data_IF_678549797678
#
_entry.id   IF_678549797678
#
_cell.length_a   1.000
_cell.length_b   1.000
_cell.length_c   1.000
_cell.angle_alpha   90.00
_cell.angle_beta   90.00
_cell.angle_gamma   90.00
#
_symmetry.space_group_name_H-M   'P 1'
#
loop_
_entity.id
_entity.type
_entity.pdbx_description
1 polymer ?
#
# COMPACT_ATOMS: atom_id res chain seq x y z
N UNK A 1 -11.93 -2.25 -12.72
CA UNK A 1 -10.16 -2.45 -12.40
C UNK A 1 -9.23 -2.21 -12.44
N UNK A 2 -9.18 -1.01 -13.61
CA UNK A 2 -8.16 0.02 -13.95
C UNK A 2 -7.24 0.82 -12.61
N UNK A 3 -8.31 1.39 -11.96
CA UNK A 3 -8.08 2.35 -10.66
C UNK A 3 -7.11 1.50 -9.76
N UNK A 4 -8.04 0.24 -9.13
CA UNK A 4 -7.21 -0.86 -8.18
C UNK A 4 -5.47 -1.21 -8.75
N UNK A 5 -5.67 -1.23 -10.13
CA UNK A 5 -4.56 -1.72 -10.37
C UNK A 5 -3.38 -0.41 -10.33
N UNK A 6 -4.03 0.59 -10.33
CA UNK A 6 -2.88 2.41 -10.65
C UNK A 6 -2.30 2.65 -8.91
N UNK A 7 -3.70 2.38 -7.96
CA UNK A 7 -3.53 2.48 -6.59
C UNK A 7 -2.58 1.63 -6.13
N UNK A 8 -2.82 0.70 -6.32
CA UNK A 8 -1.64 -1.12 -5.79
C UNK A 8 -0.78 -0.66 -6.66
N UNK A 9 -0.09 -0.51 -7.78
CA UNK A 9 0.98 -0.03 -8.17
C UNK A 9 1.83 1.70 -7.63
N UNK A 10 0.94 2.51 -6.86
CA UNK A 10 1.68 3.57 -6.49
C UNK A 10 2.00 3.40 -5.25
N UNK A 11 1.18 2.33 -4.32
CA UNK A 11 1.67 1.95 -2.69
C UNK A 11 2.68 0.88 -3.03
N UNK A 12 2.89 -0.12 -4.03
CA UNK A 12 3.56 -1.44 -3.86
C UNK A 12 4.83 -1.52 -4.57
N UNK A 13 4.78 -0.85 -5.99
CA UNK A 13 5.49 -0.60 -6.57
C UNK A 13 5.96 1.02 -7.37
N UNK A 14 6.56 1.50 -6.56
CA UNK A 14 7.26 3.06 -6.82
C UNK A 14 8.16 2.88 -8.10
N UNK A 15 7.99 3.90 -9.11
CA UNK A 15 9.24 3.70 -9.58
C UNK A 15 10.32 4.17 -9.28
N UNK A 16 10.31 4.57 -8.55
CA UNK A 16 11.69 5.35 -7.71
C UNK A 16 11.36 4.88 -6.06
N UNK A 17 12.20 4.50 -5.75
CA UNK A 17 11.75 3.93 -4.06
C UNK A 17 12.63 4.75 -2.89
N UNK A 18 13.43 5.35 -4.15
CA UNK A 18 14.12 6.83 -3.07
C UNK A 18 13.48 8.01 -2.79
N UNK A 19 12.05 7.88 -3.30
CA UNK A 19 11.04 9.35 -3.33
C UNK A 19 10.32 9.54 -2.15
N UNK A 20 9.43 8.52 -1.76
CA UNK A 20 8.33 8.88 -0.82
C UNK A 20 8.79 7.47 -0.02
N UNK A 21 8.08 7.51 1.15
CA UNK A 21 7.50 6.11 1.95
C UNK A 21 6.78 5.65 2.02
N UNK A 22 6.06 4.48 2.45
CA UNK A 22 4.97 3.77 1.97
C UNK A 22 3.54 4.50 2.89
N UNK A 23 3.57 5.23 3.91
CA UNK A 23 2.76 5.72 4.41
C UNK A 23 2.34 7.16 3.50
N UNK A 24 3.72 7.85 2.99
CA UNK A 24 3.33 9.29 2.08
C UNK A 24 3.00 8.64 1.13
N UNK A 25 3.28 7.23 0.48
CA UNK A 25 2.51 7.37 -0.80
C UNK A 25 1.20 6.32 -0.86
N UNK A 26 0.50 5.95 0.44
CA UNK A 26 -0.96 5.61 0.54
C UNK A 26 -1.67 6.99 1.16
N UNK A 27 -1.31 8.36 1.89
CA UNK A 27 -1.73 9.58 1.56
C UNK A 27 -1.87 10.10 0.76
N UNK A 28 -0.79 9.72 -0.50
CA UNK A 28 -0.78 10.49 -1.69
C UNK A 28 -2.05 9.61 -2.43
N UNK A 29 -2.64 8.51 -2.21
CA UNK A 29 -3.79 7.60 -2.81
C UNK A 29 -5.06 8.06 -2.21
N UNK A 30 -5.10 8.41 -1.04
CA UNK A 30 -6.02 8.90 -0.34
C UNK A 30 -6.24 10.82 -0.65
N UNK A 31 -5.06 11.46 -1.40
CA UNK A 31 -5.91 12.68 -1.14
C UNK A 31 -5.79 13.00 -2.98
N UNK A 32 -5.44 11.77 -3.73
CA UNK A 32 -6.01 12.18 -5.00
C UNK A 32 -7.39 11.63 -5.64
N UNK A 33 -7.28 11.41 -7.15
CA UNK A 33 -8.91 11.82 -7.96
C UNK A 33 -9.09 9.85 -7.58
N UNK A 34 -8.08 8.82 -7.17
CA UNK A 34 -8.57 7.69 -7.19
C UNK A 34 -8.98 7.25 -5.75
N UNK A 35 -9.26 8.25 -5.01
CA UNK A 35 -9.84 8.45 -3.28
C UNK A 35 -11.43 8.54 -3.73
N UNK A 36 -11.60 8.99 -5.17
CA UNK A 36 -13.15 9.05 -5.64
C UNK A 36 -13.97 7.91 -5.74
N UNK A 37 -12.97 6.67 -5.74
CA UNK A 37 -13.19 5.42 -6.17
C UNK A 37 -13.81 4.83 -4.77
N UNK A 38 -14.36 3.64 -4.94
CA UNK A 38 -15.22 3.27 -2.91
C UNK A 38 -14.38 2.07 -3.00
N UNK A 39 -14.40 1.09 -4.29
CA UNK A 39 -13.04 0.30 -3.97
C UNK A 39 -11.68 0.30 -4.02
N UNK A 40 -11.48 1.77 -3.91
CA UNK A 40 -9.87 1.75 -4.10
C UNK A 40 -9.56 2.76 -2.29
N UNK A 41 -11.06 3.43 -1.81
CA UNK A 41 -10.67 3.66 -0.33
C UNK A 41 -10.89 1.99 0.52
N UNK A 42 -11.87 1.19 0.40
CA UNK A 42 -11.75 0.65 0.82
C UNK A 42 -9.98 -0.31 1.00
N UNK A 43 -9.66 -0.81 -0.11
CA UNK A 43 -8.55 -1.11 -0.27
C UNK A 43 -7.20 -0.35 0.63
N UNK A 44 -7.41 1.22 0.42
CA UNK A 44 -6.78 2.08 1.71
C UNK A 44 -6.74 1.37 3.12
N UNK A 45 -7.65 1.82 3.67
CA UNK A 45 -8.18 1.05 4.60
C UNK A 45 -8.28 -0.03 5.25
N UNK A 46 -8.17 -1.09 4.77
CA UNK A 46 -7.98 -2.08 4.93
C UNK A 46 -6.24 -2.05 4.65
N UNK A 47 -5.55 -1.66 3.98
CA UNK A 47 -4.29 -1.77 4.36
C UNK A 47 -3.96 -0.89 5.27
N UNK A 48 -4.52 -0.08 5.42
CA UNK A 48 -3.97 0.94 7.17
C UNK A 48 -4.59 0.17 8.06
N UNK A 49 -5.68 -0.60 8.18
CA UNK A 49 -6.25 -1.51 9.44
C UNK A 49 -5.33 -2.69 9.74
N UNK A 50 -4.52 -2.93 8.60
CA UNK A 50 -3.28 -3.57 8.60
C UNK A 50 -2.00 -3.69 9.44
N UNK A 51 -1.86 -1.81 8.99
CA UNK A 51 -0.56 -1.60 9.52
C UNK A 51 -0.71 -0.90 11.19
N UNK A 52 -1.86 -0.43 12.02
CA UNK A 52 -2.06 -0.17 12.63
C UNK A 52 -1.40 -1.07 14.13
N UNK A 53 -1.62 -0.19 15.06
CA UNK A 53 -0.66 -1.02 16.40
C UNK A 53 -1.06 -2.07 16.71
N UNK A 54 -0.70 -3.22 17.05
CA UNK A 54 -0.74 -4.54 17.25
C UNK A 54 -1.31 -5.18 16.29
N UNK A 55 -1.07 -4.95 15.39
CA UNK A 55 -1.42 -5.97 13.67
C UNK A 55 -0.15 -6.58 13.04
N UNK A 56 -0.44 -7.66 12.45
CA UNK A 56 1.21 -8.22 11.92
C UNK A 56 1.53 -8.03 10.93
N UNK A 57 1.12 -6.53 10.19
CA UNK A 57 1.31 -6.02 9.11
C UNK A 57 1.10 -6.54 7.56
N UNK A 58 1.39 -5.75 6.95
CA UNK A 58 1.05 -6.77 4.92
C UNK A 58 2.32 -7.58 4.60
N UNK A 59 1.78 -8.56 3.94
CA UNK A 59 3.19 -9.48 3.64
C UNK A 59 3.43 -8.11 2.46
N UNK A 60 5.53 -9.10 2.46
CA UNK A 60 5.77 -8.37 1.46
C UNK A 60 6.20 -9.12 0.29
N UNK A 61 6.00 -8.83 -1.01
CA UNK A 61 5.85 -9.63 -2.19
C UNK A 61 7.40 -10.22 -2.41
N UNK A 62 8.07 -11.05 -1.86
CA UNK A 62 9.63 -11.46 -2.09
C UNK A 62 9.52 -12.79 -3.28
N UNK A 63 10.86 -12.84 -3.89
CA UNK A 63 10.90 -13.65 -4.75
C UNK A 63 12.09 -14.61 -3.75
N UNK A 64 11.70 -15.76 -3.37
CA UNK A 64 12.51 -16.64 -2.59
C UNK A 64 13.18 -16.20 -1.31
N UNK A 65 12.66 -16.95 -0.04
CA UNK A 65 13.33 -17.23 1.02
C UNK A 65 13.09 -16.71 2.21
N UNK A 66 12.58 -17.33 3.32
CA UNK A 66 12.75 -16.59 4.81
C UNK A 66 11.78 -15.42 5.32
N UNK A 67 10.56 -16.20 5.82
CA UNK A 67 9.69 -14.97 6.79
C UNK A 67 10.75 -14.69 7.89
N UNK A 68 11.13 -13.64 7.96
CA UNK A 68 10.74 -12.34 8.97
C UNK A 68 9.59 -11.59 8.34
N UNK A 69 8.81 -10.95 8.84
CA UNK A 69 7.80 -10.19 8.90
C UNK A 69 8.37 -8.75 9.28
N UNK A 70 9.26 -8.06 8.19
CA UNK A 70 9.82 -6.93 8.27
C UNK A 70 8.63 -6.12 7.65
N UNK A 71 8.11 -5.44 8.59
CA UNK A 71 6.97 -3.82 8.48
C UNK A 71 8.07 -3.42 7.83
N UNK A 72 7.02 -2.86 6.63
CA UNK A 72 7.73 -1.60 5.10
C UNK A 72 8.97 -1.03 5.79
#
# INVERSE_FOLDING_TARGET
MKSLRKAYQKIFMPSDPTNASFEERLAEVEQHELAQIPVVCEMVRSVRDSLAENRRGICKFGQGSRSRGTIL
#
